data_IF_511331970506
#
_entry.id   IF_511331970506
#
_cell.length_a   1.000
_cell.length_b   1.000
_cell.length_c   1.000
_cell.angle_alpha   90.00
_cell.angle_beta   90.00
_cell.angle_gamma   90.00
#
_symmetry.space_group_name_H-M   'P 1'
#
loop_
_entity.id
_entity.type
_entity.pdbx_description
1 polymer ?
#
# COMPACT_ATOMS: atom_id res chain seq x y z
N UNK A 1 25.91 -8.06 16.78
CA UNK A 1 25.86 -9.22 16.53
C UNK A 1 27.10 -8.57 15.16
N UNK A 2 27.94 -9.66 14.95
CA UNK A 2 28.64 -9.54 13.83
C UNK A 2 28.97 -11.05 13.14
N UNK A 3 28.59 -11.18 11.46
CA UNK A 3 28.85 -12.37 10.76
C UNK A 3 30.54 -13.22 11.18
N UNK A 4 29.97 -14.25 11.09
CA UNK A 4 31.60 -14.90 11.08
C UNK A 4 31.97 -14.99 9.48
N UNK A 5 33.40 -15.07 9.50
CA UNK A 5 33.95 -15.73 8.59
C UNK A 5 33.83 -16.77 7.76
N UNK A 6 32.72 -17.69 8.24
CA UNK A 6 32.39 -18.55 7.76
C UNK A 6 31.04 -18.07 6.30
N UNK A 7 30.03 -17.59 6.96
CA UNK A 7 29.61 -16.49 6.65
C UNK A 7 29.76 -16.10 4.97
N UNK A 8 30.80 -14.95 5.23
CA UNK A 8 31.59 -14.60 4.36
C UNK A 8 31.64 -15.11 3.49
N UNK A 9 32.64 -16.36 3.48
CA UNK A 9 33.03 -17.52 2.71
C UNK A 9 31.80 -17.96 1.71
N UNK A 10 30.84 -18.32 2.60
CA UNK A 10 29.84 -18.95 2.71
C UNK A 10 29.03 -18.59 0.80
N UNK A 11 28.69 -16.66 1.42
CA UNK A 11 28.47 -15.64 0.52
C UNK A 11 29.40 -15.74 -0.77
N UNK A 12 30.71 -15.64 -0.68
CA UNK A 12 31.26 -15.71 -1.87
C UNK A 12 31.63 -16.85 -2.69
N UNK A 13 31.36 -18.00 -1.81
CA UNK A 13 30.75 -19.35 -2.54
C UNK A 13 29.87 -19.41 -3.72
N UNK A 14 28.97 -18.89 -2.99
CA UNK A 14 27.41 -18.83 -3.48
C UNK A 14 27.18 -17.90 -5.12
N UNK A 15 27.73 -16.22 -4.44
CA UNK A 15 28.01 -15.61 -5.62
C UNK A 15 28.88 -16.31 -6.84
N UNK A 16 29.96 -16.81 -6.34
CA UNK A 16 30.80 -17.47 -7.75
C UNK A 16 30.23 -18.47 -8.37
N UNK A 17 29.80 -19.25 -7.81
CA UNK A 17 28.84 -20.34 -8.48
C UNK A 17 27.74 -20.25 -9.17
N UNK A 18 27.11 -19.04 -9.19
CA UNK A 18 25.84 -18.36 -9.48
C UNK A 18 26.47 -17.52 -10.87
N UNK A 19 27.98 -16.84 -10.50
CA UNK A 19 28.44 -16.12 -11.81
C UNK A 19 28.73 -17.26 -13.27
N UNK A 20 29.58 -18.44 -12.65
CA UNK A 20 30.02 -19.40 -13.18
C UNK A 20 29.03 -20.25 -14.22
N UNK A 21 27.79 -20.31 -13.99
CA UNK A 21 27.03 -21.73 -14.09
C UNK A 21 27.44 -22.77 -14.60
N UNK A 22 28.92 -23.42 -13.83
CA UNK A 22 29.35 -24.77 -14.11
C UNK A 22 29.68 -25.36 -12.86
N UNK A 23 30.06 -26.58 -12.74
CA UNK A 23 30.74 -27.64 -11.93
C UNK A 23 32.14 -26.61 -11.68
N UNK A 24 32.22 -25.86 -10.33
CA UNK A 24 33.74 -25.68 -9.57
C UNK A 24 34.31 -26.62 -8.86
N UNK A 25 35.80 -26.85 -8.86
CA UNK A 25 36.01 -27.73 -8.02
C UNK A 25 36.77 -26.91 -6.86
N UNK A 26 36.68 -27.71 -5.71
CA UNK A 26 37.05 -27.14 -4.55
C UNK A 26 39.01 -26.68 -4.48
N UNK A 27 39.38 -27.03 -5.39
CA UNK A 27 40.69 -26.18 -5.87
C UNK A 27 40.48 -24.56 -6.07
N UNK A 28 39.63 -25.09 -7.27
CA UNK A 28 39.42 -23.31 -7.74
C UNK A 28 38.74 -22.36 -7.01
N UNK A 29 37.52 -23.48 -6.61
CA UNK A 29 37.00 -22.03 -5.41
C UNK A 29 38.07 -21.45 -4.77
N UNK A 30 38.60 -22.25 -4.38
CA UNK A 30 40.15 -21.85 -2.81
C UNK A 30 41.13 -21.01 -3.81
N UNK A 31 41.57 -21.20 -4.98
CA UNK A 31 41.72 -20.00 -5.29
C UNK A 31 41.46 -18.84 -5.67
N UNK A 32 40.60 -19.01 -6.75
CA UNK A 32 40.14 -17.75 -6.91
C UNK A 32 39.50 -16.58 -6.04
N UNK A 33 39.06 -17.34 -4.78
CA UNK A 33 37.87 -16.69 -3.65
C UNK A 33 39.45 -16.52 -2.56
N UNK A 34 40.47 -16.98 -2.77
CA UNK A 34 41.19 -17.04 -1.50
C UNK A 34 40.40 -17.81 -0.31
N UNK A 35 40.05 -18.78 -0.30
CA UNK A 35 39.63 -19.36 0.74
C UNK A 35 39.97 -20.75 1.24
N UNK A 36 40.44 -21.06 2.48
CA UNK A 36 41.19 -22.24 2.69
C UNK A 36 40.87 -23.17 2.51
N UNK A 37 41.13 -24.37 1.25
CA UNK A 37 40.37 -25.03 0.87
C UNK A 37 39.82 -26.17 2.08
N UNK A 38 40.20 -26.32 2.95
CA UNK A 38 39.95 -27.54 4.39
C UNK A 38 38.36 -26.71 4.89
N UNK A 39 37.91 -25.60 4.56
CA UNK A 39 37.03 -24.76 4.79
C UNK A 39 35.78 -24.93 3.82
N UNK A 40 36.23 -25.09 2.66
CA UNK A 40 34.93 -25.17 1.54
C UNK A 40 34.20 -26.55 1.41
N UNK A 41 34.85 -27.53 2.18
CA UNK A 41 34.04 -29.12 2.16
C UNK A 41 32.53 -28.77 3.45
N UNK A 42 33.24 -27.54 4.41
CA UNK A 42 32.34 -27.75 5.37
C UNK A 42 31.39 -26.74 5.22
N UNK A 43 31.69 -25.89 4.36
CA UNK A 43 30.52 -24.43 4.35
C UNK A 43 29.64 -25.01 2.92
N UNK A 44 30.15 -25.46 2.06
CA UNK A 44 29.38 -26.25 1.04
C UNK A 44 28.74 -27.16 1.71
N UNK A 45 28.75 -28.22 2.76
CA UNK A 45 27.72 -29.49 2.95
C UNK A 45 26.76 -28.19 3.91
N UNK A 46 26.64 -27.59 5.17
CA UNK A 46 25.70 -26.76 5.31
C UNK A 46 25.05 -25.98 4.09
N UNK A 47 25.68 -25.37 3.34
CA UNK A 47 24.70 -25.14 1.58
C UNK A 47 23.90 -26.14 1.49
N UNK A 48 24.54 -27.36 0.81
CA UNK A 48 24.04 -28.45 0.83
C UNK A 48 22.50 -29.21 1.25
N UNK A 49 22.79 -28.79 2.71
CA UNK A 49 21.45 -29.28 3.52
C UNK A 49 20.06 -28.42 3.35
N UNK A 50 20.70 -26.87 2.66
CA UNK A 50 19.67 -26.57 2.05
C UNK A 50 19.25 -25.87 0.56
N UNK A 51 19.72 -26.97 -0.15
CA UNK A 51 19.78 -27.58 -1.26
C UNK A 51 20.29 -26.09 -1.73
N UNK A 52 21.13 -25.37 -1.30
CA UNK A 52 21.21 -24.00 -2.03
C UNK A 52 22.29 -24.27 -3.24
N UNK A 53 23.70 -25.66 -2.96
CA UNK A 53 24.29 -25.95 -3.40
C UNK A 53 24.46 -27.36 -4.22
N UNK A 54 24.70 -28.00 -5.46
CA UNK A 54 25.18 -29.69 -5.29
C UNK A 54 26.52 -29.91 -5.26
N UNK A 55 26.65 -31.29 -5.08
CA UNK A 55 27.64 -31.29 -4.95
C UNK A 55 28.22 -32.84 -6.10
N UNK A 56 28.59 -32.71 -7.26
CA UNK A 56 29.16 -33.56 -8.11
C UNK A 56 30.52 -34.66 -7.84
N UNK A 57 30.45 -35.76 -7.80
CA UNK A 57 31.39 -37.28 -7.38
C UNK A 57 31.93 -36.90 -8.22
N UNK A 58 33.29 -37.61 -8.20
CA UNK A 58 34.52 -38.16 -8.97
C UNK A 58 35.38 -37.12 -9.10
N UNK A 59 36.68 -37.91 -10.14
CA UNK A 59 37.88 -36.72 -9.52
C UNK A 59 37.89 -35.57 -10.56
N UNK A 60 36.87 -35.27 -11.04
CA UNK A 60 36.40 -34.12 -11.72
C UNK A 60 35.23 -33.03 -11.02
N UNK A 61 34.98 -33.77 -9.48
CA UNK A 61 33.75 -33.37 -8.82
C UNK A 61 34.14 -32.18 -8.17
N UNK A 62 32.75 -31.48 -7.82
CA UNK A 62 33.03 -30.08 -7.22
C UNK A 62 31.56 -29.61 -7.01
N UNK A 63 31.18 -28.38 -7.27
CA UNK A 63 29.86 -27.50 -6.64
C UNK A 63 29.52 -26.75 -7.63
N UNK A 64 28.10 -26.95 -7.53
CA UNK A 64 27.36 -25.71 -8.65
C UNK A 64 25.80 -25.69 -7.47
N UNK A 65 24.87 -24.19 -8.58
CA UNK A 65 24.36 -24.28 -7.60
C UNK A 65 22.81 -25.22 -7.91
N UNK A 66 22.20 -25.53 -7.10
CA UNK A 66 20.46 -26.67 -7.49
C UNK A 66 20.05 -25.56 -7.55
N UNK A 67 19.39 -23.80 -7.18
CA UNK A 67 18.65 -23.34 -7.08
C UNK A 67 19.38 -21.82 -7.66
N UNK A 68 17.70 -21.57 -8.78
CA UNK A 68 18.05 -20.18 -9.72
C UNK A 68 18.94 -18.88 -8.96
N UNK A 69 19.59 -18.31 -9.14
CA UNK A 69 20.40 -16.95 -8.36
C UNK A 69 18.92 -16.08 -8.10
N UNK A 70 17.67 -15.72 -8.48
CA UNK A 70 16.51 -15.40 -8.32
C UNK A 70 15.88 -16.14 -7.12
N UNK A 71 15.71 -17.18 -7.17
CA UNK A 71 15.29 -17.26 -5.79
C UNK A 71 16.20 -17.89 -4.65
N UNK A 72 17.77 -17.23 -4.28
CA UNK A 72 18.29 -17.57 -3.23
C UNK A 72 18.34 -16.03 -3.15
N UNK A 73 17.72 -15.76 -1.74
CA UNK A 73 18.04 -14.96 -1.02
C UNK A 73 18.99 -14.75 -0.35
N UNK A 74 20.13 -13.31 0.43
CA UNK A 74 21.11 -13.44 0.99
C UNK A 74 20.81 -14.04 2.55
N UNK A 75 19.70 -13.05 2.83
CA UNK A 75 19.37 -14.88 4.04
C UNK A 75 19.77 -15.79 3.90
N UNK A 76 18.53 -16.24 2.89
CA UNK A 76 18.97 -17.92 3.06
C UNK A 76 20.57 -18.15 3.15
N UNK A 77 21.73 -17.73 2.73
CA UNK A 77 22.83 -18.11 3.09
C UNK A 77 23.36 -17.77 3.79
N UNK A 78 22.86 -16.68 4.86
CA UNK A 78 23.60 -16.34 6.16
C UNK A 78 22.93 -17.64 6.98
N UNK A 79 21.46 -17.79 7.16
CA UNK A 79 20.71 -18.72 8.04
C UNK A 79 21.39 -20.31 7.65
N UNK A 80 22.39 -20.59 6.69
CA UNK A 80 23.23 -21.73 6.61
C UNK A 80 24.59 -22.31 7.49
N UNK A 81 24.72 -20.59 8.01
CA UNK A 81 26.50 -20.55 8.80
C UNK A 81 26.06 -19.47 10.22
N UNK A 82 24.70 -18.85 10.25
CA UNK A 82 24.80 -18.25 11.57
C UNK A 82 23.61 -19.43 12.24
N UNK A 83 23.93 -19.37 13.68
CA UNK A 83 23.19 -20.01 14.63
C UNK A 83 22.17 -18.83 15.30
N UNK A 84 22.09 -17.80 14.74
CA UNK A 84 21.00 -16.95 15.42
C UNK A 84 21.60 -15.31 14.56
N UNK A 85 20.20 -14.69 14.29
CA UNK A 85 20.40 -13.63 13.38
C UNK A 85 19.64 -12.43 14.51
N UNK A 86 19.77 -12.91 15.29
CA UNK A 86 18.89 -11.44 16.28
C UNK A 86 20.28 -10.69 17.32
N UNK A 87 19.50 -9.68 17.01
CA UNK A 87 20.40 -8.09 17.51
C UNK A 87 20.55 -8.18 18.95
N UNK A 88 19.69 -8.40 19.71
CA UNK A 88 19.61 -8.90 21.39
C UNK A 88 18.92 -10.02 21.54
N UNK A 89 19.49 -10.39 22.87
CA UNK A 89 18.76 -11.55 23.38
C UNK A 89 17.57 -11.73 23.98
N UNK A 90 16.75 -10.55 23.82
CA UNK A 90 15.51 -10.36 24.04
C UNK A 90 13.86 -11.22 22.53
N UNK A 91 14.92 -10.82 21.60
CA UNK A 91 14.65 -11.29 20.23
C UNK A 91 15.05 -12.39 19.68
N UNK A 92 15.46 -13.32 20.63
CA UNK A 92 15.89 -14.81 20.28
C UNK A 92 14.39 -15.16 20.44
N UNK A 93 14.66 -16.54 19.56
CA UNK A 93 13.26 -17.29 19.77
C UNK A 93 12.22 -17.70 21.15
N UNK A 94 13.19 -17.74 22.00
CA UNK A 94 12.71 -18.20 23.56
C UNK A 94 12.33 -16.72 24.04
N UNK A 95 12.41 -15.69 23.38
CA UNK A 95 11.86 -14.33 23.92
C UNK A 95 12.43 -13.90 25.47
N UNK A 96 13.61 -14.43 25.59
CA UNK A 96 14.11 -14.37 26.98
C UNK A 96 14.22 -12.67 27.71
N UNK A 97 14.18 -12.01 28.37
CA UNK A 97 14.33 -11.00 29.47
C UNK A 97 14.37 -11.55 30.50
N UNK A 98 15.70 -10.78 31.38
CA UNK A 98 15.89 -11.22 32.77
C UNK A 98 14.69 -10.48 33.46
N UNK A 99 13.98 -9.36 32.99
CA UNK A 99 12.80 -8.61 33.69
C UNK A 99 11.44 -9.29 33.58
N UNK A 100 11.31 -10.53 32.71
CA UNK A 100 10.05 -10.87 32.27
C UNK A 100 9.05 -9.75 31.66
N UNK A 101 9.64 -9.15 31.33
CA UNK A 101 8.74 -7.41 30.55
C UNK A 101 8.76 -7.36 29.32
N UNK A 102 9.21 -8.18 28.66
CA UNK A 102 9.51 -7.93 26.91
C UNK A 102 7.63 -7.27 25.99
N UNK A 103 7.10 -7.71 26.40
CA UNK A 103 5.40 -7.12 25.96
C UNK A 103 5.36 -5.63 25.85
N UNK A 104 5.41 -5.16 26.85
CA UNK A 104 5.60 -3.57 27.31
C UNK A 104 7.66 -3.09 27.34
N UNK A 105 8.26 -3.59 27.18
CA UNK A 105 9.47 -2.92 27.32
C UNK A 105 9.98 -2.02 25.81
N UNK A 106 9.72 -0.71 25.97
CA UNK A 106 9.99 0.11 24.87
C UNK A 106 10.87 0.15 24.37
N UNK A 107 12.15 -0.27 24.48
CA UNK A 107 13.54 -1.18 24.25
C UNK A 107 13.55 -1.96 23.54
N UNK A 108 12.85 -3.01 23.77
CA UNK A 108 12.43 -4.31 23.00
C UNK A 108 11.76 -3.97 21.25
N UNK A 109 10.62 -3.36 21.46
CA UNK A 109 9.79 -3.10 20.75
C UNK A 109 10.65 -1.89 19.73
N UNK A 110 11.77 -1.37 19.94
CA UNK A 110 12.36 -0.48 19.19
C UNK A 110 13.58 -1.15 18.63
N UNK A 111 14.15 -2.44 19.18
CA UNK A 111 14.58 -3.03 18.76
C UNK A 111 14.45 -4.34 17.58
N UNK A 112 12.69 -4.95 18.01
CA UNK A 112 11.82 -5.52 17.04
C UNK A 112 12.14 -4.90 15.92
N UNK A 113 11.83 -3.48 16.21
CA UNK A 113 11.67 -3.22 14.51
C UNK A 113 12.93 -2.56 13.66
N UNK A 114 13.56 -2.90 14.64
CA UNK A 114 15.10 -2.52 13.84
C UNK A 114 15.52 -4.09 13.04
N UNK A 115 15.35 -4.71 14.00
CA UNK A 115 15.47 -6.39 13.65
C UNK A 115 14.56 -6.84 12.58
N UNK A 116 13.12 -6.70 12.35
CA UNK A 116 12.30 -6.84 11.06
C UNK A 116 12.93 -6.01 10.11
N UNK A 117 13.21 -4.51 10.22
CA UNK A 117 13.67 -4.47 9.01
C UNK A 117 15.16 -4.70 8.34
N UNK A 118 16.02 -5.00 9.19
CA UNK A 118 17.04 -6.27 9.08
C UNK A 118 16.99 -7.70 8.52
N UNK A 119 16.04 -7.96 8.79
CA UNK A 119 15.22 -9.59 7.97
C UNK A 119 14.98 -9.29 6.93
N UNK A 120 14.13 -7.97 6.44
CA UNK A 120 13.11 -7.91 5.28
C UNK A 120 14.22 -7.13 4.69
N UNK A 121 15.20 -6.70 4.42
CA UNK A 121 16.12 -6.14 3.75
C UNK A 121 16.99 -7.38 3.14
N UNK A 122 17.00 -8.37 4.19
CA UNK A 122 17.73 -9.69 3.47
C UNK A 122 17.03 -10.36 2.86
N UNK A 123 16.43 -10.75 3.18
CA UNK A 123 15.52 -12.11 2.80
C UNK A 123 14.87 -11.50 1.01
N UNK A 124 14.71 -10.11 1.15
CA UNK A 124 14.37 -9.06 -0.27
C UNK A 124 15.41 -9.21 -1.15
N UNK A 125 16.81 -9.08 -1.01
CA UNK A 125 17.96 -9.60 -1.18
C UNK A 125 18.49 -10.47 -2.36
N UNK A 126 18.43 -10.84 -3.45
CA UNK A 126 18.80 -12.15 -3.85
C UNK A 126 20.32 -12.43 -4.34
N UNK A 127 20.48 -13.04 -4.63
CA UNK A 127 21.77 -13.36 -5.60
C UNK A 127 22.35 -13.40 -6.49
N UNK A 128 21.02 -13.21 -7.39
CA UNK A 128 21.05 -12.86 -8.59
C UNK A 128 21.21 -10.96 -8.54
N UNK A 129 20.92 -10.29 -7.47
CA UNK A 129 21.05 -8.83 -7.22
C UNK A 129 22.81 -8.34 -7.09
N UNK A 130 23.09 -9.13 -6.49
CA UNK A 130 24.99 -9.27 -5.93
C UNK A 130 25.57 -9.42 -7.55
N UNK A 131 25.58 -10.39 -8.20
CA UNK A 131 25.99 -10.85 -9.33
C UNK A 131 25.73 -10.08 -11.03
N UNK A 132 24.72 -9.53 -10.78
CA UNK A 132 24.21 -8.29 -11.87
C UNK A 132 25.61 -7.60 -12.38
N UNK A 133 25.51 -7.22 -13.09
CA UNK A 133 27.04 -6.28 -13.64
C UNK A 133 25.65 -4.55 -13.73
N UNK A 134 26.20 -4.03 -13.21
CA UNK A 134 25.67 -2.55 -13.16
C UNK A 134 26.71 -1.47 -11.85
N UNK A 135 26.00 0.04 -11.56
CA UNK A 135 26.35 0.48 -10.64
C UNK A 135 25.73 -0.24 -9.31
N UNK A 136 25.94 -0.40 -7.91
CA UNK A 136 25.73 -0.34 -6.45
C UNK A 136 24.18 0.10 -6.23
N UNK A 137 23.12 -0.31 -6.38
CA UNK A 137 22.12 0.06 -6.39
C UNK A 137 22.01 0.38 -4.76
N UNK A 138 22.72 -0.11 -3.73
CA UNK A 138 22.39 0.02 -2.13
C UNK A 138 23.17 1.78 -2.02
N UNK A 139 23.76 2.01 -2.87
CA UNK A 139 23.87 3.05 -2.72
C UNK A 139 23.30 4.48 -2.93
N UNK A 140 22.00 4.62 -4.02
CA UNK A 140 21.31 5.63 -3.96
C UNK A 140 19.90 4.80 -4.28
N UNK A 141 18.83 5.72 -3.09
CA UNK A 141 17.96 5.20 -3.61
C UNK A 141 16.89 6.02 -4.45
N UNK A 142 16.20 5.68 -5.76
CA UNK A 142 15.58 6.06 -6.55
C UNK A 142 13.86 5.54 -6.10
N UNK A 143 13.26 6.19 -6.54
CA UNK A 143 11.97 5.65 -5.82
C UNK A 143 10.82 6.71 -6.53
N UNK A 144 10.25 6.26 -7.89
CA UNK A 144 8.80 7.24 -8.06
C UNK A 144 7.71 6.60 -7.85
N UNK A 145 6.38 7.22 -7.34
CA UNK A 145 5.14 6.79 -7.17
C UNK A 145 4.41 7.72 -8.11
N UNK A 146 3.58 6.90 -9.24
CA UNK A 146 2.58 7.90 -10.21
C UNK A 146 1.05 7.71 -10.31
N UNK A 147 -0.15 8.52 -9.75
CA UNK A 147 -0.96 7.86 -9.89
C UNK A 147 -1.58 8.18 -11.08
N UNK A 148 -2.21 7.23 -11.78
CA UNK A 148 -3.03 7.59 -13.00
C UNK A 148 -4.46 7.25 -12.49
N UNK A 149 -5.65 8.27 -13.20
CA UNK A 149 -7.14 8.09 -12.97
C UNK A 149 -7.35 7.73 -14.50
N UNK A 150 -7.95 6.18 -14.46
CA UNK A 150 -8.33 5.67 -15.79
C UNK A 150 -9.75 6.67 -16.21
N UNK A 151 -10.56 6.95 -15.28
CA UNK A 151 -11.56 7.02 -16.18
C UNK A 151 -11.52 8.87 -17.29
N UNK A 152 -10.74 9.85 -16.39
CA UNK A 152 -10.37 11.18 -16.93
C UNK A 152 -9.05 11.26 -17.36
N UNK A 153 -8.15 10.43 -16.93
CA UNK A 153 -6.61 9.70 -18.04
C UNK A 153 -6.15 11.48 -17.18
N UNK A 154 -6.30 11.96 -16.10
CA UNK A 154 -5.33 12.79 -15.06
C UNK A 154 -4.63 11.90 -14.24
N UNK A 155 -3.47 12.84 -14.18
CA UNK A 155 -2.22 11.86 -13.39
C UNK A 155 -1.85 12.65 -12.80
N UNK A 156 -0.91 11.98 -11.82
CA UNK A 156 -0.32 13.09 -10.53
C UNK A 156 0.92 11.99 -10.10
N UNK A 157 2.37 12.78 -9.59
CA UNK A 157 3.26 12.51 -9.19
C UNK A 157 3.21 12.70 -7.85
N UNK A 158 2.56 11.37 -7.35
CA UNK A 158 2.43 11.08 -5.54
C UNK A 158 3.81 11.59 -4.88
N UNK A 159 4.87 10.70 -5.50
CA UNK A 159 6.35 11.03 -4.43
C UNK A 159 7.33 10.29 -5.38
N UNK A 160 8.26 11.31 -5.20
CA UNK A 160 9.70 11.40 -5.98
C UNK A 160 10.66 11.52 -5.30
N UNK A 161 11.70 10.50 -5.08
CA UNK A 161 13.12 11.44 -4.57
C UNK A 161 13.89 12.61 -5.30
N UNK A 162 13.42 12.56 -6.80
CA UNK A 162 14.24 13.33 -7.77
C UNK A 162 13.18 14.28 -7.64
N UNK A 163 13.69 15.58 -7.71
CA UNK A 163 12.83 16.84 -7.98
C UNK A 163 12.75 16.91 -9.54
N UNK A 164 13.38 16.50 -10.45
CA UNK A 164 13.77 16.75 -11.66
C UNK A 164 12.46 16.20 -12.39
N UNK A 165 11.97 14.53 -11.66
CA UNK A 165 10.83 13.52 -12.05
C UNK A 165 9.50 14.59 -11.61
N UNK A 166 9.74 15.17 -10.75
CA UNK A 166 8.47 16.10 -10.73
C UNK A 166 7.89 17.07 -11.83
N UNK A 167 9.41 18.19 -11.74
CA UNK A 167 9.00 18.96 -12.71
C UNK A 167 8.49 18.46 -14.52
N UNK A 168 9.45 16.93 -14.62
CA UNK A 168 8.55 16.43 -15.97
C UNK A 168 7.52 16.17 -15.76
N UNK A 169 6.57 15.88 -15.11
CA UNK A 169 5.33 15.50 -14.70
C UNK A 169 4.53 16.43 -14.63
N UNK A 170 5.19 17.72 -14.62
CA UNK A 170 4.25 18.47 -14.49
C UNK A 170 4.24 20.00 -15.79
N UNK A 171 5.61 19.28 -16.55
CA UNK A 171 5.81 19.96 -17.85
C UNK A 171 5.15 18.85 -19.08
N UNK A 172 4.35 17.55 -18.74
CA UNK A 172 3.94 16.86 -19.43
C UNK A 172 2.23 16.95 -19.55
N UNK A 173 1.73 17.10 -20.75
CA UNK A 173 0.40 17.18 -20.54
C UNK A 173 -0.70 15.77 -20.74
N UNK A 174 0.20 14.77 -20.79
CA UNK A 174 -0.29 13.61 -20.61
C UNK A 174 0.72 12.78 -20.28
N UNK A 175 -0.22 11.43 -19.48
CA UNK A 175 0.59 10.40 -18.66
C UNK A 175 1.87 9.63 -19.91
N UNK A 176 0.97 9.40 -21.25
CA UNK A 176 2.12 8.66 -21.69
C UNK A 176 3.14 9.88 -22.05
N UNK A 177 2.98 10.51 -22.65
CA UNK A 177 4.07 11.94 -22.74
C UNK A 177 5.00 11.81 -22.25
N UNK A 178 4.69 11.77 -20.87
CA UNK A 178 5.81 11.80 -19.42
C UNK A 178 6.54 10.33 -19.66
N UNK A 179 5.78 9.05 -19.88
CA UNK A 179 6.53 7.83 -20.05
C UNK A 179 7.55 7.87 -21.09
N UNK A 180 6.79 8.23 -22.23
CA UNK A 180 7.91 8.62 -23.53
C UNK A 180 9.03 9.89 -22.99
N UNK A 181 8.92 10.46 -22.22
CA UNK A 181 10.60 11.77 -22.00
C UNK A 181 10.77 11.05 -20.82
N UNK A 182 10.20 10.17 -19.90
CA UNK A 182 10.85 9.52 -18.67
C UNK A 182 11.88 8.45 -19.20
N UNK A 183 11.29 7.60 -20.32
CA UNK A 183 12.21 6.66 -20.85
C UNK A 183 12.96 7.13 -22.08
N UNK A 184 12.96 8.26 -22.71
CA UNK A 184 14.28 8.30 -23.61
C UNK A 184 15.48 8.86 -22.95
N UNK A 185 14.61 9.44 -21.60
CA UNK A 185 16.18 10.77 -20.79
C UNK A 185 16.25 9.68 -20.04
N UNK A 186 16.01 8.41 -19.33
CA UNK A 186 16.39 8.38 -17.96
C UNK A 186 17.13 6.58 -18.20
N UNK A 187 16.20 5.77 -19.59
CA UNK A 187 16.55 4.27 -19.65
C UNK A 187 17.47 3.74 -20.50
N UNK A 188 18.07 3.12 -20.07
CA UNK A 188 19.14 2.34 -21.06
C UNK A 188 18.19 2.12 -22.74
N UNK A 189 19.00 2.31 -24.13
CA UNK A 189 17.78 2.12 -25.01
C UNK A 189 17.66 0.87 -25.37
N UNK A 190 18.30 -0.16 -24.94
CA UNK A 190 17.59 -1.58 -25.39
C UNK A 190 16.45 -2.07 -24.61
N UNK A 191 16.04 -1.17 -23.40
CA UNK A 191 15.06 -1.39 -22.57
C UNK A 191 13.83 -0.81 -22.99
N UNK A 192 14.17 1.02 -23.57
CA UNK A 192 12.77 1.78 -23.85
C UNK A 192 11.46 1.38 -24.08
N UNK A 193 11.80 0.37 -25.31
CA UNK A 193 10.57 -0.06 -25.81
C UNK A 193 9.98 -1.07 -25.25
N UNK A 194 10.43 -2.00 -24.09
CA UNK A 194 10.02 -2.38 -23.06
C UNK A 194 9.44 -2.61 -22.45
N UNK A 195 9.68 -1.21 -21.56
CA UNK A 195 9.29 -0.22 -20.44
C UNK A 195 8.25 0.34 -20.76
N UNK A 196 8.30 1.14 -22.15
CA UNK A 196 7.16 1.79 -22.44
C UNK A 196 5.82 1.04 -22.65
N UNK A 197 6.20 0.27 -23.52
CA UNK A 197 4.81 -0.89 -23.38
C UNK A 197 4.60 -1.99 -22.46
N UNK A 198 5.04 -1.67 -21.21
CA UNK A 198 4.46 -2.22 -19.63
C UNK A 198 3.40 -0.67 -19.55
N UNK A 199 4.07 0.10 -19.11
CA UNK A 199 3.55 1.68 -18.74
C UNK A 199 2.73 2.28 -19.95
N UNK A 200 2.23 1.76 -21.02
CA UNK A 200 1.38 2.61 -21.54
C UNK A 200 0.30 2.88 -21.04
N UNK A 201 -0.55 3.52 -21.00
CA UNK A 201 -1.87 3.60 -20.48
C UNK A 201 -2.99 2.39 -20.88
N UNK A 202 -3.02 2.26 -22.73
CA UNK A 202 -3.99 1.25 -22.86
C UNK A 202 -3.21 -0.18 -22.74
N UNK A 203 -2.18 -0.53 -21.97
CA UNK A 203 -1.68 -1.61 -22.18
C UNK A 203 -2.08 -1.96 -20.12
N UNK A 204 -2.29 -0.70 -19.64
CA UNK A 204 -2.91 -0.73 -17.83
C UNK A 204 -4.08 -1.83 -17.39
N UNK A 205 -5.17 -1.83 -18.94
CA UNK A 205 -6.38 -2.35 -18.67
C UNK A 205 -6.83 -3.56 -18.88
N UNK A 206 -5.49 -4.15 -19.72
CA UNK A 206 -5.53 -5.60 -20.21
C UNK A 206 -5.37 -6.53 -19.10
N UNK A 207 -6.30 -7.89 -19.07
CA UNK A 207 -5.74 -8.80 -18.42
C UNK A 207 -5.90 -9.14 -17.48
N UNK A 208 -6.76 -8.05 -17.22
CA UNK A 208 -7.35 -7.83 -15.08
C UNK A 208 -7.85 -9.32 -14.83
N UNK A 209 -8.06 -9.69 -13.27
CA UNK A 209 -8.50 -10.26 -12.52
C UNK A 209 -9.58 -9.85 -12.06
N UNK A 210 -10.79 -10.08 -11.99
CA UNK A 210 -11.90 -9.69 -11.28
C UNK A 210 -11.63 -8.18 -10.86
N UNK A 211 -11.06 -7.33 -11.81
CA UNK A 211 -10.86 -5.95 -12.11
C UNK A 211 -9.68 -5.53 -11.57
N UNK A 212 -8.86 -6.39 -11.11
CA UNK A 212 -7.40 -5.85 -10.66
C UNK A 212 -6.36 -6.91 -11.11
N UNK A 213 -5.04 -5.56 -11.03
CA UNK A 213 -3.73 -6.62 -11.81
C UNK A 213 -3.02 -6.24 -10.84
N UNK A 214 -1.64 -6.89 -10.34
CA UNK A 214 0.03 -6.36 -10.14
C UNK A 214 0.78 -7.04 -11.01
N UNK A 215 1.59 -6.26 -11.72
CA UNK A 215 2.70 -6.76 -12.78
C UNK A 215 3.97 -5.81 -12.04
N UNK A 216 5.12 -6.43 -12.39
CA UNK A 216 6.08 -6.17 -11.90
C UNK A 216 7.42 -6.20 -13.58
N UNK A 217 8.22 -5.71 -13.80
CA UNK A 217 9.59 -5.25 -14.42
C UNK A 217 10.50 -5.10 -14.63
N UNK A 218 11.79 -6.17 -14.14
CA UNK A 218 13.19 -5.01 -14.36
C UNK A 218 13.53 -4.26 -15.99
N UNK A 219 14.22 -3.51 -15.22
CA UNK A 219 14.91 -2.37 -16.40
C UNK A 219 15.97 -1.94 -16.05
N UNK A 220 16.81 -1.45 -17.24
CA UNK A 220 18.28 -0.35 -16.63
C UNK A 220 18.26 0.83 -16.76
N UNK A 221 18.42 1.74 -15.68
CA UNK A 221 18.22 3.37 -15.77
C UNK A 221 19.57 3.96 -15.92
N UNK A 222 20.09 4.53 -16.67
CA UNK A 222 21.29 5.20 -16.97
C UNK A 222 21.76 5.88 -15.72
N UNK A 223 23.14 5.71 -15.58
CA UNK A 223 23.47 6.60 -14.47
C UNK A 223 24.61 7.69 -14.47
N UNK A 224 25.11 8.60 -14.23
CA UNK A 224 25.62 9.78 -14.55
C UNK A 224 25.97 9.90 -16.22
N UNK A 225 26.75 11.00 -16.56
CA UNK A 225 27.05 11.05 -18.11
C UNK A 225 28.31 9.80 -19.00
N UNK A 226 28.60 9.06 -17.85
CA UNK A 226 29.66 7.69 -18.60
C UNK A 226 28.95 6.84 -19.05
N UNK A 227 29.62 6.37 -20.15
CA UNK A 227 28.61 5.98 -21.26
C UNK A 227 29.00 4.50 -20.67
N UNK A 228 27.72 3.49 -21.02
CA UNK A 228 27.80 2.23 -20.31
C UNK A 228 27.04 1.91 -18.85
N UNK A 229 27.51 3.22 -18.13
CA UNK A 229 26.95 2.77 -16.55
C UNK A 229 25.12 3.11 -15.53
N UNK A 230 25.06 2.38 -15.45
CA UNK A 230 23.47 2.13 -15.26
C UNK A 230 23.32 1.39 -13.75
N UNK A 231 21.90 1.45 -13.11
CA UNK A 231 21.38 0.79 -12.18
C UNK A 231 20.28 -0.03 -12.81
N UNK A 232 19.90 -1.03 -12.35
CA UNK A 232 18.82 -1.93 -12.38
C UNK A 232 17.37 -1.30 -11.32
N UNK A 233 16.65 -1.10 -11.95
CA UNK A 233 15.27 -0.51 -12.25
C UNK A 233 13.96 -1.47 -11.63
N UNK A 234 13.11 -1.56 -10.86
CA UNK A 234 11.85 -2.38 -10.98
C UNK A 234 10.73 -1.42 -10.91
N UNK A 235 10.06 -1.11 -12.36
CA UNK A 235 8.50 -0.94 -12.62
C UNK A 235 7.42 -1.91 -11.95
N UNK A 236 6.93 -1.26 -11.64
CA UNK A 236 5.35 -2.02 -10.86
C UNK A 236 4.44 -1.07 -11.54
N UNK A 237 3.03 -2.33 -11.76
CA UNK A 237 2.00 -1.72 -11.80
C UNK A 237 0.80 -2.24 -11.11
N UNK A 238 0.28 -1.65 -10.51
CA UNK A 238 -1.03 -2.09 -9.44
C UNK A 238 -2.33 -0.95 -10.42
N UNK A 239 -3.74 -2.21 -10.70
CA UNK A 239 -4.69 -1.46 -11.15
C UNK A 239 -5.59 -1.88 -10.60
N UNK A 240 -6.63 -0.85 -10.58
CA UNK A 240 -8.07 -1.15 -9.93
C UNK A 240 -9.32 -0.27 -10.83
N UNK A 241 -10.05 -1.29 -11.49
CA UNK A 241 -10.84 -0.85 -12.64
C UNK A 241 -12.21 -0.13 -11.52
N UNK A 242 -12.21 -0.70 -10.18
CA UNK A 242 -13.56 -0.04 -9.49
C UNK A 242 -13.65 1.29 -9.29
N UNK A 243 -12.09 1.27 -8.72
CA UNK A 243 -11.65 2.91 -8.34
C UNK A 243 -11.10 3.77 -9.35
N UNK A 244 -10.97 3.06 -10.77
CA UNK A 244 -10.65 3.49 -11.73
C UNK A 244 -9.23 4.44 -11.76
N UNK A 245 -8.11 3.74 -10.96
CA UNK A 245 -7.16 3.94 -10.60
C UNK A 245 -5.98 2.89 -10.64
N UNK A 246 -4.93 3.49 -11.60
CA UNK A 246 -3.55 2.79 -12.04
C UNK A 246 -2.62 3.80 -10.74
N UNK A 247 -1.21 2.89 -9.83
CA UNK A 247 -0.91 3.25 -8.88
C UNK A 247 0.74 2.43 -9.88
N UNK A 248 1.46 3.28 -10.64
CA UNK A 248 3.30 2.90 -10.85
C UNK A 248 3.97 3.78 -10.14
N UNK A 249 4.49 2.32 -10.10
CA UNK A 249 6.02 2.23 -9.15
C UNK A 249 7.86 2.38 -10.19
N UNK A 250 8.60 3.15 -9.87
CA UNK A 250 9.60 3.24 -10.64
C UNK A 250 10.43 2.88 -9.39
N UNK A 251 11.91 2.36 -9.35
CA UNK A 251 12.16 2.06 -7.94
C UNK A 251 13.46 0.64 -7.80
N UNK A 252 14.80 0.98 -7.53
CA UNK A 252 15.65 0.55 -7.27
C UNK A 252 15.94 -0.37 -6.08
N UNK A 253 14.72 0.53 -4.61
CA UNK A 253 14.76 0.22 -3.41
C UNK A 253 13.89 -1.00 -3.43
N UNK A 254 14.55 -2.48 -3.53
CA UNK A 254 13.85 -3.88 -2.90
C UNK A 254 12.69 -3.56 -1.56
N UNK A 255 13.41 -2.66 -0.67
CA UNK A 255 12.34 -2.73 0.78
C UNK A 255 11.14 -1.75 0.64
N UNK A 256 10.96 -1.22 -0.82
CA UNK A 256 9.47 -0.22 -0.62
C UNK A 256 8.60 -0.41 -0.59
N UNK A 257 8.23 -1.74 -1.93
CA UNK A 257 6.78 -2.18 -2.18
C UNK A 257 5.95 -2.62 -1.46
N UNK A 258 6.79 -3.35 0.05
CA UNK A 258 5.84 -3.92 0.92
C UNK A 258 5.55 -2.77 1.75
N UNK A 259 6.05 -1.81 2.10
CA UNK A 259 6.00 -0.46 2.68
C UNK A 259 4.64 0.06 2.52
N UNK A 260 5.36 0.45 1.00
CA UNK A 260 3.82 1.34 0.51
C UNK A 260 2.56 0.37 -0.12
N UNK A 261 2.74 -0.73 -0.46
CA UNK A 261 1.54 -1.93 -0.33
C UNK A 261 0.52 -1.92 0.98
N UNK A 262 1.63 -2.22 2.23
CA UNK A 262 1.15 -2.20 3.47
C UNK A 262 0.64 -0.89 4.15
N UNK A 263 1.14 0.56 3.32
CA UNK A 263 0.52 1.74 4.22
C UNK A 263 -0.77 1.60 3.36
N UNK A 264 -0.41 1.13 2.35
CA UNK A 264 -2.08 1.49 1.48
C UNK A 264 -3.39 0.60 1.76
N UNK A 265 -2.39 -0.80 1.90
CA UNK A 265 -3.74 -1.77 2.78
C UNK A 265 -4.25 -0.94 4.57
N UNK A 266 -3.11 -0.39 5.06
CA UNK A 266 -3.50 0.15 6.42
C UNK A 266 -3.74 1.33 6.15
N UNK A 267 -4.24 2.52 5.17
CA UNK A 267 -4.73 3.62 4.57
C UNK A 267 -6.49 2.89 4.38
N UNK A 268 -6.45 2.13 3.38
CA UNK A 268 -7.81 1.46 3.30
C UNK A 268 -8.42 0.70 4.61
N UNK A 269 -8.18 0.42 5.22
CA UNK A 269 -8.69 -0.03 6.90
C UNK A 269 -8.73 0.95 7.71
N UNK A 270 -8.08 2.07 7.94
CA UNK A 270 -7.95 3.37 8.41
C UNK A 270 -9.39 4.06 8.32
N UNK A 271 -9.22 4.46 6.47
CA UNK A 271 -10.37 4.37 5.92
C UNK A 271 -11.83 3.85 5.97
N UNK A 272 -12.39 2.65 6.37
CA UNK A 272 -12.71 1.26 6.69
C UNK A 272 -13.25 1.85 8.17
N UNK A 273 -12.52 1.20 9.08
CA UNK A 273 -12.44 2.21 10.18
C UNK A 273 -13.14 3.99 10.60
N UNK A 274 -12.96 4.91 9.81
CA UNK A 274 -13.03 5.53 10.10
C UNK A 274 -14.90 5.66 9.36
N UNK A 275 -15.05 5.39 8.24
CA UNK A 275 -16.66 5.19 7.91
C UNK A 275 -17.33 4.49 8.83
N UNK A 276 -16.65 3.26 9.03
CA UNK A 276 -17.25 2.44 10.87
C UNK A 276 -17.66 3.17 12.15
N UNK A 277 -16.86 4.35 12.52
CA UNK A 277 -16.59 4.75 13.58
C UNK A 277 -17.77 6.31 13.21
N UNK A 278 -17.71 6.59 11.95
CA UNK A 278 -19.06 7.62 11.57
C UNK A 278 -20.17 7.22 11.97
N UNK A 279 -20.68 5.97 11.14
CA UNK A 279 -21.59 4.99 11.33
C UNK A 279 -22.18 4.58 12.84
N UNK A 280 -20.98 4.28 13.75
CA UNK A 280 -21.55 3.91 15.03
C UNK A 280 -21.82 5.77 15.68
N UNK A 281 -21.81 6.74 15.68
CA UNK A 281 -21.37 8.09 15.69
C UNK A 281 -23.16 8.33 15.49
N UNK A 282 -23.56 8.25 14.16
CA UNK A 282 -24.64 7.89 13.95
C UNK A 282 -26.23 7.57 14.79
N UNK A 283 -25.93 6.04 14.60
CA UNK A 283 -26.71 5.18 15.10
C UNK A 283 -26.48 5.52 16.71
N UNK A 284 -25.73 6.10 17.32
CA UNK A 284 -25.85 6.31 18.86
C UNK A 284 -26.62 8.04 18.57
N UNK A 285 -26.91 8.62 17.90
CA UNK A 285 -27.64 10.25 17.83
C UNK A 285 -28.57 9.50 17.98
N UNK A 286 -29.50 8.24 17.02
CA UNK A 286 -30.65 7.73 16.54
C UNK A 286 -30.90 7.29 17.97
N UNK A 287 -29.97 6.66 18.80
CA UNK A 287 -30.27 5.71 19.77
C UNK A 287 -30.84 6.71 21.14
N UNK A 288 -30.28 8.12 20.96
CA UNK A 288 -30.49 9.30 21.83
C UNK A 288 -31.96 9.84 21.36
N UNK A 289 -32.10 10.00 20.38
CA UNK A 289 -33.53 10.36 19.65
C UNK A 289 -34.48 9.64 20.19
N UNK A 290 -34.61 8.35 20.13
CA UNK A 290 -35.11 7.36 21.02
C UNK A 290 -35.11 6.76 21.90
N UNK A 291 -34.04 7.18 22.55
CA UNK A 291 -34.18 7.48 24.16
C UNK A 291 -35.25 8.16 24.72
N UNK A 292 -35.35 9.62 23.66
CA UNK A 292 -35.78 10.45 24.41
C UNK A 292 -37.52 10.52 23.92
N UNK A 293 -37.89 9.03 23.48
CA UNK A 293 -39.68 8.67 22.49
C UNK A 293 -39.20 9.85 21.48
N UNK A 294 -39.11 10.24 20.70
CA UNK A 294 -38.62 10.95 19.61
C UNK A 294 -39.07 10.27 18.52
N UNK A 295 -38.67 9.26 18.45
CA UNK A 295 -39.02 8.49 17.38
C UNK A 295 -39.31 7.11 17.80
N UNK A 296 -40.99 6.52 17.18
CA UNK A 296 -41.29 5.15 17.89
C UNK A 296 -40.40 4.42 16.92
N UNK A 297 -40.45 3.11 17.90
CA UNK A 297 -39.41 1.90 18.60
C UNK A 297 -39.33 1.35 17.00
N UNK A 298 -40.00 0.92 16.19
CA UNK A 298 -40.53 0.07 14.82
C UNK A 298 -40.07 0.83 13.24
N UNK A 299 -39.81 1.50 13.29
CA UNK A 299 -40.30 3.00 12.26
C UNK A 299 -38.66 3.10 11.41
N UNK A 300 -37.66 2.92 12.12
CA UNK A 300 -36.16 3.21 11.83
C UNK A 300 -35.62 2.68 10.44
N UNK A 301 -35.79 1.14 10.01
CA UNK A 301 -35.33 0.40 9.29
C UNK A 301 -36.07 0.77 7.70
N UNK A 302 -37.62 0.94 8.39
CA UNK A 302 -38.36 1.57 7.35
C UNK A 302 -37.54 3.17 6.65
N UNK A 303 -37.78 3.91 7.24
CA UNK A 303 -37.41 5.43 6.87
C UNK A 303 -36.25 5.42 5.82
N UNK A 304 -34.72 4.97 6.26
CA UNK A 304 -34.14 5.02 5.41
C UNK A 304 -34.51 3.97 4.22
N UNK A 305 -34.98 2.70 4.44
CA UNK A 305 -35.29 1.88 3.39
C UNK A 305 -36.14 2.74 1.83
N UNK A 306 -37.12 3.61 2.52
CA UNK A 306 -37.84 4.37 1.52
C UNK A 306 -37.88 5.37 1.40
N UNK A 307 -36.83 6.37 1.74
CA UNK A 307 -35.91 7.32 1.35
C UNK A 307 -34.82 6.99 0.17
N UNK A 308 -34.69 6.01 0.01
CA UNK A 308 -33.39 5.23 -0.58
C UNK A 308 -34.02 5.07 -2.28
N UNK A 309 -35.79 4.19 -1.62
CA UNK A 309 -36.57 4.06 -2.59
C UNK A 309 -37.39 5.31 -3.34
N UNK A 310 -37.52 6.00 -2.50
CA UNK A 310 -38.02 7.54 -2.83
C UNK A 310 -36.99 8.53 -3.86
N UNK A 311 -35.72 8.63 -3.52
CA UNK A 311 -34.39 8.99 -4.42
C UNK A 311 -34.10 8.14 -5.36
N UNK A 312 -33.90 6.45 -5.58
CA UNK A 312 -33.97 5.91 -6.62
C UNK A 312 -34.92 6.07 -8.01
N UNK A 313 -36.23 6.08 -7.21
CA UNK A 313 -37.53 6.60 -8.19
C UNK A 313 -37.37 8.29 -8.75
N UNK A 314 -36.80 8.54 -8.05
CA UNK A 314 -36.58 10.41 -8.27
C UNK A 314 -35.57 10.43 -9.70
N UNK A 315 -34.20 9.77 -9.34
CA UNK A 315 -32.96 9.59 -10.05
C UNK A 315 -33.31 8.89 -11.15
N UNK A 316 -34.50 7.98 -11.56
CA UNK A 316 -34.44 7.55 -12.51
C UNK A 316 -36.33 8.16 -13.57
N UNK A 317 -36.94 8.83 -12.73
CA UNK A 317 -37.95 9.52 -13.00
C UNK A 317 -37.86 11.03 -13.63
N UNK A 318 -36.99 11.77 -13.11
CA UNK A 318 -36.18 13.02 -13.02
C UNK A 318 -34.78 13.19 -13.22
N UNK A 319 -34.15 12.52 -14.65
CA UNK A 319 -33.06 12.34 -14.44
C UNK A 319 -32.45 14.12 -14.21
N UNK A 320 -33.19 14.87 -14.90
CA UNK A 320 -32.60 16.38 -14.51
C UNK A 320 -32.06 17.16 -13.04
N UNK A 321 -32.07 15.90 -12.45
CA UNK A 321 -32.67 16.31 -10.72
C UNK A 321 -30.74 16.00 -10.54
N UNK A 322 -29.92 14.91 -11.07
CA UNK A 322 -28.86 15.14 -11.66
C UNK A 322 -28.25 14.08 -10.06
N UNK A 323 -29.43 13.42 -9.73
CA UNK A 323 -29.25 12.53 -7.93
C UNK A 323 -28.04 11.59 -8.58
N UNK A 324 -26.97 11.78 -7.54
CA UNK A 324 -25.74 10.60 -7.51
C UNK A 324 -26.35 9.47 -6.79
N UNK A 325 -25.19 7.91 -7.17
CA UNK A 325 -25.34 6.76 -6.12
C UNK A 325 -25.01 7.38 -4.85
N UNK A 326 -23.76 8.12 -4.59
CA UNK A 326 -23.38 8.85 -3.24
C UNK A 326 -24.26 9.77 -2.38
N UNK A 327 -25.33 10.61 -3.37
CA UNK A 327 -26.44 11.38 -2.62
C UNK A 327 -27.31 10.44 -2.08
N UNK A 328 -27.71 8.98 -3.16
CA UNK A 328 -29.15 8.66 -2.41
C UNK A 328 -28.60 7.72 -0.94
N UNK A 329 -27.34 7.38 -0.95
CA UNK A 329 -26.85 6.67 0.23
C UNK A 329 -26.62 7.63 1.17
N UNK A 330 -26.03 8.90 1.03
CA UNK A 330 -25.67 9.87 2.11
C UNK A 330 -27.34 10.29 2.78
N UNK A 331 -27.82 9.92 2.03
CA UNK A 331 -29.39 10.95 2.55
C UNK A 331 -30.59 9.64 2.92
N UNK A 332 -30.57 8.70 2.17
CA UNK A 332 -30.98 7.18 2.89
C UNK A 332 -30.22 6.95 4.77
N UNK A 333 -29.00 7.46 4.76
CA UNK A 333 -28.20 7.05 5.59
C UNK A 333 -28.28 7.59 7.23
N UNK A 334 -28.99 9.21 6.36
CA UNK A 334 -29.19 10.29 7.73
C UNK A 334 -30.33 10.52 7.72
N UNK A 335 -31.64 9.89 7.09
CA UNK A 335 -33.01 9.81 7.01
C UNK A 335 -33.61 9.66 8.82
N UNK A 336 -32.36 8.88 9.36
CA UNK A 336 -33.59 8.85 10.43
C UNK A 336 -32.86 9.58 11.95
N UNK A 337 -32.25 10.25 10.95
CA UNK A 337 -31.89 11.64 12.37
C UNK A 337 -32.70 12.95 11.94
N UNK A 338 -33.66 13.13 10.43
CA UNK A 338 -33.67 14.01 9.96
C UNK A 338 -34.64 15.28 11.18
N UNK A 339 -35.42 14.51 11.88
CA UNK A 339 -35.66 15.02 13.25
C UNK A 339 -35.02 15.35 14.06
N UNK A 340 -33.85 15.75 14.61
CA UNK A 340 -32.36 15.81 15.40
C UNK A 340 -33.03 17.20 16.03
N UNK A 341 -33.60 17.97 15.68
CA UNK A 341 -33.59 19.31 15.85
C UNK A 341 -34.65 19.31 17.30
N UNK A 342 -35.76 18.10 17.23
CA UNK A 342 -36.61 18.07 18.24
C UNK A 342 -35.93 17.72 19.70
N UNK A 343 -34.56 17.54 20.21
CA UNK A 343 -33.55 17.57 21.33
C UNK A 343 -33.84 18.87 21.90
N UNK A 344 -33.39 19.94 21.39
CA UNK A 344 -34.22 21.47 21.86
C UNK A 344 -35.80 21.61 22.76
N UNK A 345 -37.14 20.83 22.36
CA UNK A 345 -38.01 20.56 22.58
C UNK A 345 -38.34 20.16 23.77
N UNK A 346 -38.68 21.12 24.79
CA UNK A 346 -38.72 20.35 26.41
C UNK A 346 -39.68 19.27 26.22
N UNK A 347 -39.05 18.61 27.00
CA UNK A 347 -39.89 16.44 26.74
C UNK A 347 -41.62 16.96 27.54
N UNK A 348 -41.56 17.57 28.09
CA UNK A 348 -43.19 17.90 29.04
C UNK A 348 -44.04 18.26 27.76
N UNK A 349 -43.36 18.56 26.49
CA UNK A 349 -43.92 19.04 25.13
C UNK A 349 -44.05 18.14 24.23
N UNK A 350 -43.41 17.53 24.03
CA UNK A 350 -42.83 16.04 23.17
C UNK A 350 -43.82 15.48 23.75
N UNK A 351 -43.33 14.90 25.06
CA UNK A 351 -44.71 13.55 25.72
C UNK A 351 -45.85 13.73 26.27
N UNK A 352 -46.27 14.66 25.87
CA UNK A 352 -47.62 15.43 26.10
C UNK A 352 -48.98 14.52 26.53
N UNK A 353 -49.46 14.05 27.22
CA UNK A 353 -50.73 13.05 26.88
C UNK A 353 -52.08 14.33 26.89
N UNK A 354 -52.23 14.70 25.42
CA UNK A 354 -53.27 15.51 25.07
C UNK A 354 -52.55 16.47 24.14
N UNK A 355 -54.21 17.26 23.44
CA UNK A 355 -53.24 18.31 22.39
C UNK A 355 -52.88 19.28 23.44
N UNK A 356 -51.68 19.59 22.51
CA UNK A 356 -50.61 20.97 22.45
C UNK A 356 -51.47 22.43 22.63
N UNK A 357 -50.61 23.04 23.03
CA UNK A 357 -51.77 24.33 23.07
C UNK A 357 -51.08 25.36 22.03
N UNK A 358 -51.45 26.28 21.73
CA UNK A 358 -50.71 27.15 20.59
C UNK A 358 -49.47 27.47 20.20
N UNK A 359 -49.02 27.87 22.24
CA UNK A 359 -47.64 28.33 22.35
C UNK A 359 -46.68 27.01 22.13
N UNK A 360 -47.12 25.53 22.93
CA UNK A 360 -46.39 25.06 22.75
C UNK A 360 -46.44 24.31 21.12
N UNK A 361 -47.12 24.25 20.49
CA UNK A 361 -47.00 23.65 18.86
C UNK A 361 -45.98 24.79 18.38
N UNK A 362 -45.96 25.94 18.97
CA UNK A 362 -45.24 27.14 18.14
C UNK A 362 -43.94 26.52 18.48
N UNK A 363 -42.86 26.03 19.75
CA UNK A 363 -42.29 25.58 20.34
C UNK A 363 -41.83 24.46 19.37
N UNK A 364 -42.70 23.29 19.21
CA UNK A 364 -42.58 22.28 18.32
C UNK A 364 -41.87 22.62 16.85
N UNK A 365 -42.58 23.60 16.30
CA UNK A 365 -42.48 24.05 14.79
C UNK A 365 -40.73 24.97 14.90
N UNK A 366 -40.09 25.05 16.30
CA UNK A 366 -38.47 25.68 15.57
C UNK A 366 -37.60 24.57 15.58
N UNK A 367 -38.19 23.31 15.75
CA UNK A 367 -37.54 21.73 15.72
C UNK A 367 -36.62 21.90 14.54
N UNK A 368 -37.00 22.23 13.43
CA UNK A 368 -36.23 22.41 11.43
C UNK A 368 -35.09 23.21 12.00
N UNK A 369 -35.46 24.34 11.92
CA UNK A 369 -34.85 25.20 12.38
C UNK A 369 -33.11 25.18 13.28
N UNK A 370 -33.80 24.80 14.35
CA UNK A 370 -32.54 24.09 15.43
C UNK A 370 -31.57 22.93 14.81
N UNK A 371 -32.25 22.28 13.97
CA UNK A 371 -31.56 21.02 13.35
C UNK A 371 -30.62 21.68 12.76
N UNK A 372 -30.91 22.56 11.35
CA UNK A 372 -30.29 23.49 10.91
C UNK A 372 -29.54 24.17 11.22
N UNK A 373 -29.60 24.90 12.21
CA UNK A 373 -28.44 25.57 13.23
C UNK A 373 -28.08 25.01 13.60
N UNK A 374 -27.39 23.65 14.38
CA UNK A 374 -26.86 22.44 14.68
C UNK A 374 -25.90 22.22 13.47
N UNK A 375 -26.03 22.28 12.14
CA UNK A 375 -25.49 21.82 11.36
C UNK A 375 -24.45 22.94 10.83
N UNK A 376 -24.57 23.93 11.43
CA UNK A 376 -23.88 25.05 10.89
C UNK A 376 -22.67 25.18 11.80
N UNK A 377 -22.69 24.58 13.25
CA UNK A 377 -21.53 24.27 13.80
C UNK A 377 -20.11 22.94 12.93
N UNK A 378 -20.56 22.44 12.06
CA UNK A 378 -19.88 21.55 11.48
C UNK A 378 -18.89 22.19 10.66
N UNK A 379 -17.36 21.61 10.48
CA UNK A 379 -16.56 21.95 9.62
C UNK A 379 -17.21 21.82 8.02
N UNK A 380 -17.32 22.92 7.13
CA UNK A 380 -17.72 23.34 6.39
C UNK A 380 -17.48 21.65 5.41
N UNK A 381 -17.59 20.93 4.92
CA UNK A 381 -17.54 19.35 3.91
C UNK A 381 -17.45 20.11 2.34
N UNK A 382 -17.21 19.38 1.57
CA UNK A 382 -17.30 19.56 0.28
C UNK A 382 -18.65 20.18 -0.21
N UNK A 383 -18.92 20.92 -0.82
CA UNK A 383 -20.31 21.40 -1.16
C UNK A 383 -20.71 20.81 -2.54
N UNK A 384 -21.32 20.13 -2.78
CA UNK A 384 -21.29 20.34 -4.52
C UNK A 384 -22.97 21.02 -4.57
N UNK A 385 -22.42 21.87 -5.53
CA UNK A 385 -23.13 23.17 -6.22
C UNK A 385 -23.75 22.45 -7.16
N UNK A 386 -25.05 22.61 -7.16
CA UNK A 386 -26.06 22.05 -8.01
C UNK A 386 -25.78 23.38 -8.73
N UNK A 387 -25.64 23.66 -9.89
CA UNK A 387 -25.84 24.40 -11.03
C UNK A 387 -27.01 24.22 -12.26
N UNK A 388 -28.75 24.25 -11.64
CA UNK A 388 -29.63 23.78 -12.39
C UNK A 388 -31.03 24.84 -11.85
N UNK A 389 -31.23 25.79 -12.12
CA UNK A 389 -32.43 26.69 -12.16
C UNK A 389 -33.20 26.91 -11.07
N UNK A 390 -32.74 28.24 -10.12
CA UNK A 390 -33.90 28.69 -9.14
C UNK A 390 -34.94 28.22 -8.72
N UNK A 391 -34.80 27.44 -7.51
CA UNK A 391 -35.77 28.12 -6.80
C UNK A 391 -35.10 28.32 -5.58
N UNK A 392 -35.23 29.81 -5.06
CA UNK A 392 -34.65 30.53 -3.46
C UNK A 392 -35.95 29.97 -2.79
N UNK A 393 -35.53 28.87 -2.03
CA UNK A 393 -36.46 29.36 -0.99
C UNK A 393 -35.20 29.06 0.13
N UNK A 394 -35.09 30.26 0.92
CA UNK A 394 -34.65 30.72 2.47
C UNK A 394 -35.59 30.16 3.08
N UNK A 395 -35.25 28.69 3.69
CA UNK A 395 -35.06 28.15 5.02
C UNK A 395 -33.72 28.14 5.97
#
# INVERSE_FOLDING_TARGET
>A
MQLTNTTDYAIRIVCYLASENKVITTAELSRELNIPASYIPKITKQLKEKEIVKAAEGSNGGYMLEKRPEEISLMDVINCTESTMAISRCLEKDGYCSRNYSDCCKVHKVLLDLQNTYNNRLENVKISDIIQPGKDEYFGRFYVVIKLNLKDQTYECIYSHVHEVYDKVSDSATYDEFIRKYTEQYVYEQDRQKLRRFLTSEKLTEHLVDGCMEDDMSYRRICDNEADSYIWMEAKRYVDETENIAILTLHNAKVIPDTIVNMEQELRKKEKNITKQYWDMVSLLVAVLNHNNLVEKEHQDDISFYTEQVYRQLQKNYPEYGITEEEIENVSHLAPIHDIGKIRVPIEILNKNGKLTIDEMEVVKQHPITGAEMTLRFPNGMTTEYSGSVVKTKI
#
